data_IF_959146021678
#
_entry.id   IF_959146021678
#
_cell.length_a   1.000
_cell.length_b   1.000
_cell.length_c   1.000
_cell.angle_alpha   90.00
_cell.angle_beta   90.00
_cell.angle_gamma   90.00
#
_symmetry.space_group_name_H-M   'P 1'
#
loop_
_entity.id
_entity.type
_entity.pdbx_description
1 polymer ?
#
# COMPACT_ATOMS: atom_id res chain seq x y z
N UNK A 1 -31.00 42.77 -56.51
CA UNK A 1 -29.62 42.38 -55.39
C UNK A 1 -29.45 42.80 -54.51
N UNK A 2 -29.71 42.17 -52.86
CA UNK A 2 -29.34 42.82 -52.01
C UNK A 2 -29.37 42.11 -50.74
N UNK A 3 -28.80 41.19 -50.28
CA UNK A 3 -28.94 40.01 -49.16
C UNK A 3 -28.53 40.77 -47.88
N UNK A 4 -29.59 41.07 -47.29
CA UNK A 4 -29.72 41.67 -45.70
C UNK A 4 -28.88 40.47 -45.21
N UNK A 5 -27.29 40.73 -44.89
CA UNK A 5 -26.32 39.81 -43.54
C UNK A 5 -27.37 40.29 -42.06
N UNK A 6 -28.03 39.13 -41.52
CA UNK A 6 -28.38 39.38 -40.13
C UNK A 6 -26.93 38.63 -39.66
N UNK A 7 -26.52 39.58 -38.54
CA UNK A 7 -25.83 39.88 -37.09
C UNK A 7 -25.94 38.54 -36.56
N UNK A 8 -26.28 37.28 -36.18
CA UNK A 8 -26.12 36.54 -35.05
C UNK A 8 -25.32 37.27 -33.69
N UNK A 9 -25.79 37.95 -33.16
CA UNK A 9 -24.96 38.29 -31.62
C UNK A 9 -24.40 37.29 -30.96
N UNK A 10 -23.38 37.10 -30.70
CA UNK A 10 -23.10 36.06 -29.77
C UNK A 10 -23.57 36.52 -28.65
N UNK A 11 -24.32 35.72 -27.51
CA UNK A 11 -24.15 36.16 -26.78
C UNK A 11 -22.98 35.12 -25.47
N UNK A 12 -22.56 36.32 -25.15
CA UNK A 12 -21.49 36.09 -24.19
C UNK A 12 -21.89 35.40 -22.72
N UNK A 13 -21.83 34.30 -23.07
CA UNK A 13 -22.63 33.40 -21.19
C UNK A 13 -21.49 34.00 -20.18
N UNK A 14 -22.47 34.17 -19.32
CA UNK A 14 -21.81 35.03 -17.85
C UNK A 14 -21.47 33.81 -17.92
N UNK A 15 -20.16 34.16 -17.40
CA UNK A 15 -18.92 33.33 -16.39
C UNK A 15 -19.80 32.59 -15.15
N UNK A 16 -19.71 31.24 -15.08
CA UNK A 16 -20.34 30.59 -14.28
C UNK A 16 -20.26 31.16 -12.72
N UNK A 17 -20.79 31.56 -12.11
CA UNK A 17 -20.87 32.02 -10.78
C UNK A 17 -19.61 31.17 -10.01
N UNK A 18 -18.56 31.65 -9.80
CA UNK A 18 -17.52 31.20 -8.92
C UNK A 18 -18.19 30.46 -7.41
N UNK A 19 -18.09 29.42 -6.65
CA UNK A 19 -19.10 28.69 -6.02
C UNK A 19 -17.71 28.85 -4.72
N UNK A 20 -17.45 30.38 -3.99
CA UNK A 20 -16.94 30.47 -3.25
C UNK A 20 -16.87 29.58 -1.53
N UNK A 21 -16.16 28.75 -1.47
CA UNK A 21 -15.94 28.32 -0.17
C UNK A 21 -15.71 29.20 0.96
N UNK A 22 -14.53 29.62 0.66
CA UNK A 22 -13.75 30.71 1.37
C UNK A 22 -12.89 31.80 0.89
N UNK A 23 -12.10 32.72 1.33
CA UNK A 23 -11.57 33.57 0.60
C UNK A 23 -10.30 34.43 2.36
N UNK A 24 -9.51 34.74 1.57
CA UNK A 24 -8.04 34.93 2.52
C UNK A 24 -7.85 36.22 1.58
N UNK A 25 -7.83 37.07 1.95
CA UNK A 25 -6.98 38.34 1.67
C UNK A 25 -5.06 38.60 2.54
N UNK A 26 -4.63 38.17 1.62
CA UNK A 26 -3.33 38.67 1.92
C UNK A 26 -2.43 40.31 1.89
N UNK A 27 -2.95 40.74 2.77
CA UNK A 27 -2.43 42.20 2.87
C UNK A 27 -1.23 42.84 2.84
N UNK A 28 -0.48 41.86 2.65
CA UNK A 28 1.16 42.23 2.75
C UNK A 28 1.64 41.29 1.16
N UNK A 29 1.11 40.48 0.45
CA UNK A 29 1.52 40.11 -0.64
C UNK A 29 0.30 41.26 -1.62
N UNK A 30 -0.33 41.64 -1.18
CA UNK A 30 -1.45 42.19 -1.78
C UNK A 30 -2.46 41.11 -2.58
N UNK A 31 -2.78 39.65 -2.58
CA UNK A 31 -3.10 38.54 -2.95
C UNK A 31 -4.29 38.47 -2.25
N UNK A 32 -4.98 37.97 -3.41
CA UNK A 32 -6.59 37.07 -3.07
C UNK A 32 -6.60 36.15 -3.41
N UNK A 33 -7.01 35.44 -2.04
CA UNK A 33 -6.58 33.54 -2.03
C UNK A 33 -8.08 32.95 -1.54
N UNK A 34 -8.67 32.84 -3.36
CA UNK A 34 -10.09 32.02 -3.05
C UNK A 34 -10.22 30.20 -3.09
N UNK A 35 -10.75 29.84 -2.05
CA UNK A 35 -11.05 28.42 -1.70
C UNK A 35 -12.87 28.23 -2.14
N UNK A 36 -12.18 26.95 -3.40
CA UNK A 36 -13.99 26.86 -3.58
C UNK A 36 -14.60 26.10 -3.05
N UNK A 37 -16.20 25.72 -2.97
CA UNK A 37 -16.76 24.74 -2.31
C UNK A 37 -16.48 23.21 -3.15
N UNK A 38 -15.75 23.38 -4.43
CA UNK A 38 -15.65 22.09 -4.99
C UNK A 38 -14.12 21.59 -5.34
N UNK A 39 -13.35 21.85 -4.18
CA UNK A 39 -11.91 21.67 -4.01
C UNK A 39 -11.90 20.48 -4.03
N UNK A 40 -12.63 19.11 -3.17
CA UNK A 40 -12.13 17.95 -2.98
C UNK A 40 -12.44 17.57 -4.00
N UNK A 41 -13.82 17.11 -5.20
CA UNK A 41 -14.09 17.22 -6.25
C UNK A 41 -13.30 17.53 -7.33
N UNK A 42 -12.54 18.57 -7.71
CA UNK A 42 -11.29 19.56 -8.39
C UNK A 42 -9.70 18.09 -8.19
N UNK A 43 -9.99 18.24 -7.12
CA UNK A 43 -8.86 17.03 -6.47
C UNK A 43 -9.32 15.45 -7.14
N UNK A 44 -10.74 14.80 -7.13
CA UNK A 44 -10.40 13.89 -7.32
C UNK A 44 -10.66 13.95 -8.47
N UNK A 45 -11.07 14.48 -9.40
CA UNK A 45 -12.15 14.60 -11.11
C UNK A 45 -11.00 14.98 -11.48
N UNK A 46 -10.22 16.30 -11.50
CA UNK A 46 -9.50 17.02 -12.47
C UNK A 46 -7.68 16.89 -12.30
N UNK A 47 -7.69 17.34 -10.98
CA UNK A 47 -6.39 16.57 -10.72
C UNK A 47 -5.74 15.18 -10.55
N UNK A 48 -6.60 14.73 -9.76
CA UNK A 48 -6.45 13.09 -9.92
C UNK A 48 -5.64 12.50 -10.97
N UNK A 49 -6.50 12.23 -11.89
CA UNK A 49 -6.11 11.40 -13.38
C UNK A 49 -5.09 12.28 -13.79
N UNK A 50 -4.71 13.48 -13.61
CA UNK A 50 -3.15 13.93 -14.23
C UNK A 50 -1.83 13.59 -13.71
N UNK A 51 -2.25 13.73 -11.93
CA UNK A 51 -1.22 12.61 -10.91
C UNK A 51 -0.83 11.33 -11.78
N UNK A 52 -2.06 10.73 -11.47
CA UNK A 52 -2.08 9.45 -11.98
C UNK A 52 -1.21 9.35 -13.56
N UNK A 53 -1.91 9.38 -14.33
CA UNK A 53 -1.06 9.60 -15.74
C UNK A 53 0.69 10.04 -15.57
N UNK A 54 0.85 10.86 -14.58
CA UNK A 54 2.69 11.37 -14.55
C UNK A 54 3.35 10.19 -13.90
N UNK A 55 2.39 9.89 -12.64
CA UNK A 55 3.29 8.36 -12.22
C UNK A 55 3.53 7.64 -13.16
N UNK A 56 2.42 7.20 -13.88
CA UNK A 56 1.94 5.94 -14.40
C UNK A 56 3.38 6.02 -15.90
N UNK A 57 3.38 7.39 -16.55
CA UNK A 57 4.80 7.37 -17.00
C UNK A 57 5.55 7.36 -16.56
N UNK A 58 6.39 7.51 -15.15
CA UNK A 58 7.52 7.07 -14.48
C UNK A 58 8.19 5.88 -13.63
N UNK A 59 6.56 5.39 -13.34
CA UNK A 59 6.54 4.02 -12.86
C UNK A 59 6.40 2.76 -13.25
N UNK A 60 5.92 3.04 -14.50
CA UNK A 60 5.37 1.50 -15.44
C UNK A 60 5.83 0.09 -14.91
N UNK A 61 6.99 0.35 -15.37
CA UNK A 61 7.51 -0.64 -14.75
C UNK A 61 7.62 -1.40 -13.54
N UNK A 62 7.81 -0.34 -12.34
CA UNK A 62 7.29 -0.73 -10.86
C UNK A 62 6.69 -1.34 -10.96
N UNK A 63 5.30 -0.82 -11.06
CA UNK A 63 3.73 -1.25 -11.43
C UNK A 63 3.35 -2.70 -11.91
N UNK A 64 4.59 -2.95 -13.13
CA UNK A 64 4.62 -4.46 -13.48
C UNK A 64 5.28 -5.33 -12.48
N UNK A 65 6.25 -5.09 -11.81
CA UNK A 65 6.54 -5.71 -11.07
C UNK A 65 6.16 -6.45 -9.56
N UNK A 66 5.18 -5.33 -9.01
CA UNK A 66 4.35 -5.45 -8.07
C UNK A 66 3.60 -6.30 -8.59
N UNK A 67 2.54 -6.48 -9.68
CA UNK A 67 1.77 -7.06 -10.22
C UNK A 67 1.67 -8.23 -10.09
N UNK A 68 2.84 -8.60 -10.91
CA UNK A 68 3.41 -9.99 -11.10
C UNK A 68 3.56 -10.65 -9.54
N UNK A 69 4.47 -10.19 -8.35
CA UNK A 69 4.13 -10.46 -6.87
C UNK A 69 2.53 -10.48 -6.32
N UNK A 70 2.13 -9.55 -6.67
CA UNK A 70 0.41 -9.21 -6.03
C UNK A 70 -0.57 -9.93 -6.69
N UNK A 71 -0.19 -10.30 -8.11
CA UNK A 71 -0.51 -11.51 -8.79
C UNK A 71 -0.89 -13.66 -8.12
N UNK A 72 0.64 -13.94 -8.06
CA UNK A 72 1.06 -15.18 -7.15
C UNK A 72 0.76 -15.06 -6.25
N UNK A 73 0.56 -14.17 -5.23
CA UNK A 73 0.19 -13.89 -3.70
C UNK A 73 -1.00 -14.23 -3.79
N UNK A 74 -2.22 -13.24 -4.72
CA UNK A 74 -3.71 -13.57 -4.34
C UNK A 74 -4.18 -14.65 -5.44
N UNK A 75 -3.03 -15.28 -6.13
CA UNK A 75 -3.63 -16.51 -6.63
C UNK A 75 -3.69 -17.72 -6.04
N UNK A 76 -2.41 -17.88 -4.71
CA UNK A 76 -2.24 -18.66 -4.05
C UNK A 76 -3.12 -18.09 -2.91
N UNK A 77 -3.20 -17.30 -2.33
CA UNK A 77 -4.83 -16.79 -1.11
C UNK A 77 -6.00 -17.23 -1.95
N UNK A 78 -6.27 -17.27 -2.80
CA UNK A 78 -7.90 -17.64 -3.48
C UNK A 78 -8.02 -19.03 -3.65
N UNK A 79 -7.14 -19.77 -3.98
CA UNK A 79 -7.02 -21.31 -4.25
C UNK A 79 -7.08 -21.86 -2.92
N UNK A 80 -6.17 -21.49 -1.76
CA UNK A 80 -5.65 -22.17 -0.48
C UNK A 80 -7.21 -21.67 0.36
N UNK A 81 -7.66 -20.25 0.63
CA UNK A 81 -8.58 -20.19 0.79
C UNK A 81 -9.89 -21.11 0.69
N UNK A 82 -9.98 -21.29 -1.00
CA UNK A 82 -11.58 -22.18 -1.40
C UNK A 82 -11.18 -23.80 -0.51
N UNK A 83 -9.38 -24.30 -0.58
CA UNK A 83 -9.44 -25.53 -0.23
C UNK A 83 -9.76 -25.58 1.40
N UNK A 84 -9.20 -24.46 2.22
CA UNK A 84 -9.90 -24.47 3.65
C UNK A 84 -10.88 -24.80 4.06
N UNK A 85 -11.75 -23.91 3.25
CA UNK A 85 -13.54 -23.87 3.44
C UNK A 85 -13.81 -25.31 3.24
N UNK A 86 -13.37 -25.70 2.27
CA UNK A 86 -13.58 -27.10 1.66
C UNK A 86 -13.42 -28.46 3.17
N UNK A 87 -12.17 -28.03 3.77
CA UNK A 87 -11.69 -29.04 4.29
C UNK A 87 -12.04 -28.29 5.97
N UNK A 88 -12.86 -27.53 5.88
CA UNK A 88 -13.09 -27.40 7.62
C UNK A 88 -11.68 -26.42 8.37
N UNK A 89 -10.88 -26.28 7.60
CA UNK A 89 -9.53 -25.75 8.23
C UNK A 89 -10.01 -24.28 9.12
N UNK A 90 -10.03 -24.25 9.77
CA UNK A 90 -10.84 -22.84 10.61
C UNK A 90 -9.68 -22.01 10.59
N UNK A 91 -8.33 -22.50 10.79
CA UNK A 91 -7.16 -21.45 11.12
C UNK A 91 -6.54 -20.93 9.91
N UNK A 92 -6.76 -21.74 9.14
CA UNK A 92 -6.04 -21.33 7.60
C UNK A 92 -7.21 -20.27 6.91
N UNK A 93 -8.48 -20.89 6.87
CA UNK A 93 -9.42 -19.59 6.30
C UNK A 93 -9.44 -18.26 6.96
N UNK A 94 -9.22 -18.37 8.52
CA UNK A 94 -9.14 -17.08 9.11
C UNK A 94 -7.81 -16.50 8.59
N UNK A 95 -6.40 -16.73 8.39
CA UNK A 95 -5.46 -16.23 8.44
C UNK A 95 -5.48 -15.59 6.88
N UNK A 96 -5.65 -16.91 5.76
CA UNK A 96 -6.20 -16.07 4.75
C UNK A 96 -7.04 -15.08 4.28
N UNK A 97 -8.31 -14.90 5.76
CA UNK A 97 -8.93 -13.84 5.34
C UNK A 97 -8.33 -12.48 5.23
N UNK A 98 -7.25 -12.63 7.02
CA UNK A 98 -6.26 -11.85 7.47
C UNK A 98 -5.81 -10.85 6.20
N UNK A 99 -4.78 -12.06 5.54
CA UNK A 99 -4.23 -12.52 4.35
C UNK A 99 -4.51 -10.86 3.10
N UNK A 100 -5.89 -11.29 2.71
CA UNK A 100 -6.74 -10.30 1.79
C UNK A 100 -6.83 -9.27 2.26
N UNK A 101 -7.10 -9.14 3.46
CA UNK A 101 -6.88 -7.91 4.17
C UNK A 101 -6.08 -6.88 3.77
N UNK A 102 -4.88 -7.62 4.18
CA UNK A 102 -3.59 -7.01 3.96
C UNK A 102 -3.32 -6.79 2.55
N UNK A 103 -3.58 -7.96 1.57
CA UNK A 103 -3.96 -7.91 0.32
C UNK A 103 -3.99 -6.23 -0.25
N UNK A 104 -5.51 -6.35 0.34
CA UNK A 104 -6.26 -4.81 0.17
C UNK A 104 -5.70 -3.22 0.55
N UNK A 105 -4.97 -3.81 1.28
CA UNK A 105 -4.33 -2.21 2.18
C UNK A 105 -2.93 -2.28 1.34
N UNK A 106 -2.51 -3.13 0.36
CA UNK A 106 -1.10 -2.89 -0.19
C UNK A 106 -1.34 -2.40 -1.57
N UNK A 107 -2.87 -2.55 -2.10
CA UNK A 107 -3.09 -2.02 -3.03
C UNK A 107 -4.30 -0.82 -2.70
N UNK A 108 -4.40 -0.15 -1.80
CA UNK A 108 -5.16 1.06 -1.47
C UNK A 108 -3.20 2.17 -1.13
N UNK A 109 -2.24 1.29 -0.72
CA UNK A 109 -0.92 2.02 -0.47
C UNK A 109 -0.12 2.32 -1.92
N UNK A 110 -0.73 1.42 -3.18
CA UNK A 110 -0.12 1.37 -4.13
C UNK A 110 -1.04 2.49 -4.95
N UNK A 111 -2.21 2.95 -4.67
CA UNK A 111 -3.18 3.82 -5.27
C UNK A 111 -3.07 5.31 -4.46
N UNK A 112 -2.83 5.09 -3.09
CA UNK A 112 -2.69 6.34 -2.61
C UNK A 112 -1.42 7.15 -3.18
N UNK A 113 0.22 6.19 -3.15
CA UNK A 113 0.63 6.86 -4.29
C UNK A 113 1.14 7.43 -5.65
N UNK A 114 0.13 6.67 -6.39
CA UNK A 114 -0.24 6.91 -7.56
C UNK A 114 -0.81 8.43 -7.76
N UNK A 115 -1.69 8.92 -6.64
CA UNK A 115 -2.54 9.50 -6.48
C UNK A 115 -1.42 10.85 -6.00
N UNK A 116 -0.21 10.70 -5.54
CA UNK A 116 0.85 11.85 -5.14
C UNK A 116 0.78 11.70 -3.71
N UNK A 117 0.04 10.80 -2.70
CA UNK A 117 0.09 10.38 -1.39
C UNK A 117 1.91 9.92 -1.13
N UNK A 118 2.77 10.90 -0.04
CA UNK A 118 4.29 10.31 -0.15
C UNK A 118 3.72 10.05 1.05
N UNK A 119 3.07 10.44 2.38
CA UNK A 119 3.28 9.90 3.62
C UNK A 119 2.25 9.29 4.47
N UNK A 120 1.25 8.82 3.44
CA UNK A 120 -0.14 8.25 3.60
C UNK A 120 0.06 6.59 3.37
N UNK A 121 1.04 6.37 2.15
CA UNK A 121 1.05 4.98 1.82
C UNK A 121 1.93 4.04 3.07
N UNK A 122 2.89 4.69 3.92
CA UNK A 122 3.51 4.12 5.00
C UNK A 122 2.75 3.84 6.61
N UNK A 123 1.52 4.66 6.23
CA UNK A 123 0.36 4.70 7.23
C UNK A 123 -0.38 2.99 6.89
N UNK A 124 -0.53 2.79 5.37
CA UNK A 124 -1.56 1.87 5.08
C UNK A 124 -0.76 0.59 5.25
N UNK A 125 0.83 0.67 5.39
CA UNK A 125 1.62 -0.37 5.08
C UNK A 125 1.55 -0.91 6.44
N UNK A 126 1.71 -0.45 7.35
CA UNK A 126 2.20 -0.19 9.02
C UNK A 126 0.57 -1.39 9.43
N UNK A 127 -0.53 -0.84 9.02
CA UNK A 127 -1.45 -1.84 8.80
C UNK A 127 -1.64 -3.04 8.25
N UNK A 128 -0.93 -3.46 6.88
CA UNK A 128 -0.99 -4.51 6.33
C UNK A 128 0.07 -5.14 7.29
N UNK A 129 1.47 -4.62 8.01
CA UNK A 129 2.09 -5.69 8.89
C UNK A 129 1.59 -5.95 9.90
N UNK A 130 0.53 -5.34 10.60
CA UNK A 130 -0.49 -5.83 11.88
C UNK A 130 -0.72 -7.66 11.43
N UNK A 131 -1.81 -7.29 10.36
CA UNK A 131 -2.48 -8.66 9.49
C UNK A 131 -1.45 -9.81 9.30
N UNK A 132 -0.59 -9.12 8.84
CA UNK A 132 1.18 -10.14 8.64
C UNK A 132 1.29 -10.79 10.04
N UNK A 133 1.42 -9.64 10.96
CA UNK A 133 2.29 -10.44 12.13
C UNK A 133 1.49 -11.35 12.87
N UNK A 134 -0.13 -11.24 12.56
CA UNK A 134 -1.04 -11.87 13.77
C UNK A 134 -1.27 -12.93 12.50
N UNK A 135 -0.92 -13.00 11.23
CA UNK A 135 -0.68 -14.44 10.63
C UNK A 135 0.04 -15.34 11.01
N UNK A 136 1.50 -14.58 11.58
CA UNK A 136 2.84 -15.19 11.85
C UNK A 136 2.11 -15.65 12.94
N UNK A 137 1.79 -15.24 13.80
CA UNK A 137 1.81 -15.93 14.96
C UNK A 137 0.46 -16.90 15.22
N UNK A 138 -0.70 -17.08 14.73
CA UNK A 138 -1.55 -17.71 14.65
C UNK A 138 -1.05 -19.05 14.30
N UNK A 139 -0.59 -19.31 13.35
CA UNK A 139 0.80 -20.69 12.52
C UNK A 139 1.35 -21.19 13.02
N UNK A 140 2.03 -20.50 14.36
CA UNK A 140 2.49 -20.73 15.54
C UNK A 140 2.16 -20.83 16.94
N UNK A 141 1.07 -20.38 16.95
CA UNK A 141 -0.24 -20.79 18.27
C UNK A 141 -1.22 -21.04 17.83
N UNK A 142 -1.62 -22.15 17.16
CA UNK A 142 -2.87 -22.23 16.42
C UNK A 142 -4.34 -22.20 17.55
N UNK A 143 -3.29 -22.71 18.92
CA UNK A 143 -4.81 -22.19 20.10
C UNK A 143 -5.47 -21.27 20.67
N UNK A 144 -4.58 -20.22 19.89
CA UNK A 144 -5.04 -18.92 20.31
C UNK A 144 -5.99 -18.27 19.08
N UNK A 145 -6.54 -18.88 18.18
CA UNK A 145 -7.47 -18.83 17.37
C UNK A 145 -8.49 -18.15 18.03
N UNK A 146 -9.13 -18.71 18.58
CA UNK A 146 -10.53 -18.10 19.90
C UNK A 146 -10.44 -17.25 20.72
N UNK A 147 -8.95 -16.74 20.69
CA UNK A 147 -8.89 -14.94 21.56
C UNK A 147 -8.81 -14.27 20.52
N UNK A 148 -8.02 -14.17 19.44
CA UNK A 148 -8.16 -13.81 17.80
C UNK A 148 -9.80 -13.48 17.78
N UNK A 149 -10.46 -14.24 17.24
CA UNK A 149 -11.70 -14.16 16.99
C UNK A 149 -12.56 -13.50 18.33
N UNK A 150 -12.27 -13.47 19.56
CA UNK A 150 -12.89 -12.94 20.38
C UNK A 150 -12.60 -11.59 20.62
N UNK A 151 -11.37 -10.92 19.78
CA UNK A 151 -10.92 -9.79 19.87
C UNK A 151 -10.26 -9.29 21.06
N UNK A 152 -9.36 -10.40 21.76
CA UNK A 152 -8.72 -10.67 23.00
C UNK A 152 -7.38 -10.52 22.42
N UNK A 153 -6.94 -11.11 21.47
CA UNK A 153 -5.62 -10.84 21.21
C UNK A 153 -4.72 -10.07 21.03
N UNK A 154 -3.37 -9.55 22.01
CA UNK A 154 -2.75 -8.48 22.11
C UNK A 154 -1.54 -8.35 21.01
N UNK A 155 -1.63 -7.01 20.07
CA UNK A 155 -1.21 -7.03 19.09
C UNK A 155 0.36 -7.08 19.53
N UNK A 156 1.03 -6.37 20.64
CA UNK A 156 2.48 -7.08 20.86
C UNK A 156 2.78 -8.46 20.68
N UNK A 157 2.41 -9.21 21.29
CA UNK A 157 2.51 -10.91 21.36
C UNK A 157 2.42 -11.01 19.86
N UNK A 158 1.92 -10.39 19.13
CA UNK A 158 2.13 -11.08 17.24
C UNK A 158 3.55 -10.60 16.51
N UNK A 159 4.01 -9.21 17.28
CA UNK A 159 5.65 -8.77 16.80
C UNK A 159 6.52 -9.86 16.97
N UNK A 160 6.18 -10.35 18.22
CA UNK A 160 7.27 -10.74 18.67
C UNK A 160 7.51 -12.34 18.31
N UNK A 161 6.41 -12.76 17.43
CA UNK A 161 6.61 -14.57 16.87
C UNK A 161 6.88 -14.01 15.47
N UNK A 162 6.02 -12.83 14.76
CA UNK A 162 6.52 -12.15 13.23
C UNK A 162 8.60 -11.98 13.76
N UNK A 163 8.92 -11.61 14.06
CA UNK A 163 10.41 -11.29 14.56
C UNK A 163 11.28 -12.16 14.44
N UNK A 164 10.48 -13.72 14.67
CA UNK A 164 11.42 -15.20 14.80
C UNK A 164 11.18 -15.38 13.29
N UNK A 165 10.23 -15.64 12.92
CA UNK A 165 9.60 -16.47 11.70
C UNK A 165 10.58 -15.71 10.24
N UNK A 166 10.82 -14.48 10.64
CA UNK A 166 11.18 -13.48 9.44
C UNK A 166 11.99 -12.60 9.69
N UNK A 167 13.43 -12.84 9.97
CA UNK A 167 14.70 -11.69 11.29
C UNK A 167 14.13 -10.48 10.03
N UNK A 168 14.09 -9.92 9.05
CA UNK A 168 13.93 -8.73 8.62
C UNK A 168 12.46 -7.98 8.35
N UNK A 169 11.93 -8.86 9.35
CA UNK A 169 9.95 -7.95 9.88
C UNK A 169 10.17 -7.20 11.29
N UNK A 170 11.26 -7.21 11.94
CA UNK A 170 11.62 -6.82 13.00
C UNK A 170 12.32 -5.14 12.86
N UNK A 171 13.11 -5.11 11.90
CA UNK A 171 13.26 -3.90 11.61
C UNK A 171 12.76 -3.01 10.77
N UNK A 172 11.57 -3.85 9.83
CA UNK A 172 10.45 -2.70 8.94
C UNK A 172 9.24 -2.26 9.79
N UNK A 173 9.05 -3.38 10.99
CA UNK A 173 8.04 -2.95 11.59
C UNK A 173 8.31 -1.31 12.44
N UNK A 174 9.80 -2.31 12.70
CA UNK A 174 10.38 -0.57 13.72
C UNK A 174 10.35 0.99 12.93
N UNK A 175 10.60 0.35 11.42
CA UNK A 175 10.60 1.72 10.71
C UNK A 175 9.52 2.41 10.70
N UNK A 176 8.19 1.16 9.76
CA UNK A 176 7.41 2.35 9.95
C UNK A 176 6.17 2.75 11.04
N UNK A 177 6.54 1.95 12.39
CA UNK A 177 5.86 2.59 13.32
C UNK A 177 6.52 4.20 13.93
N UNK A 178 7.98 3.83 13.84
CA UNK A 178 8.55 5.45 14.22
C UNK A 178 8.13 6.32 13.06
N UNK A 179 8.22 6.26 11.96
CA UNK A 179 8.19 7.11 10.92
C UNK A 179 6.56 7.66 10.20
N UNK A 180 6.05 6.58 10.29
CA UNK A 180 4.06 6.67 10.06
C UNK A 180 3.38 6.44 10.77
N UNK A 181 3.65 5.52 12.26
CA UNK A 181 2.56 5.58 12.90
C UNK A 181 2.54 6.72 14.22
N UNK A 182 3.92 7.02 14.35
CA UNK A 182 3.69 8.54 15.29
C UNK A 182 4.05 9.62 14.47
N UNK A 183 3.58 11.05 14.92
CA UNK A 183 4.21 12.03 14.19
C UNK A 183 5.65 12.28 14.48
N UNK A 184 6.21 11.97 13.21
CA UNK A 184 7.47 12.21 13.40
C UNK A 184 7.84 13.15 12.36
N UNK A 185 9.32 13.16 12.63
CA UNK A 185 10.00 14.15 11.05
C UNK A 185 9.16 14.06 10.01
N UNK A 186 9.02 12.84 9.44
CA UNK A 186 7.66 13.30 8.15
C UNK A 186 6.74 14.21 8.29
N UNK A 187 5.98 14.35 9.65
CA UNK A 187 5.34 15.08 9.46
C UNK A 187 5.35 16.57 9.55
N UNK A 188 6.66 17.27 9.82
CA UNK A 188 6.73 18.74 10.28
C UNK A 188 6.52 19.07 8.91
N UNK A 189 6.41 19.14 8.02
CA UNK A 189 6.50 19.60 6.44
C UNK A 189 5.11 19.58 5.59
N UNK A 190 4.24 20.27 5.40
CA UNK A 190 3.29 20.03 4.30
C UNK A 190 3.64 18.97 3.14
N UNK A 191 3.03 18.30 2.72
CA UNK A 191 3.68 17.24 1.22
C UNK A 191 2.17 17.84 0.11
N UNK A 192 2.98 18.77 -0.72
CA UNK A 192 1.73 18.76 -1.93
C UNK A 192 1.33 17.48 -2.53
N UNK A 193 0.05 17.76 -2.64
CA UNK A 193 -0.11 16.36 -3.71
C UNK A 193 -0.37 17.70 -5.16
N UNK A 194 0.73 16.53 -6.14
CA UNK A 194 0.91 17.63 -7.52
C UNK A 194 1.57 15.79 -7.93
N UNK A 195 1.75 16.55 -9.50
CA UNK A 195 1.95 15.85 -10.99
C UNK A 195 3.42 15.57 -10.41
N UNK A 196 3.54 14.17 -10.59
CA UNK A 196 5.46 13.62 -10.91
C UNK A 196 5.74 14.29 -11.87
N UNK A 197 7.24 14.93 -11.59
CA UNK A 197 8.01 15.64 -12.60
C UNK A 197 8.70 14.49 -12.72
N UNK A 198 9.66 13.87 -11.73
CA UNK A 198 10.88 12.89 -11.69
C UNK A 198 10.72 12.03 -10.81
N UNK A 199 11.46 11.12 -10.95
CA UNK A 199 11.65 10.16 -9.63
C UNK A 199 12.84 10.57 -8.32
N UNK A 200 12.07 11.22 -7.69
CA UNK A 200 12.43 12.26 -6.28
C UNK A 200 12.92 11.31 -5.22
N UNK A 201 13.75 11.47 -4.25
CA UNK A 201 13.38 10.15 -3.30
C UNK A 201 12.54 9.86 -2.58
N UNK A 202 11.38 11.06 -2.29
CA UNK A 202 10.78 10.10 -1.68
C UNK A 202 9.87 8.92 -2.49
N UNK A 203 9.84 9.18 -3.68
CA UNK A 203 8.96 8.28 -4.65
C UNK A 203 9.53 6.83 -4.26
N UNK A 204 10.96 7.27 -4.86
CA UNK A 204 12.06 5.69 -4.79
C UNK A 204 11.63 5.13 -3.61
N UNK A 205 11.91 5.63 -2.47
CA UNK A 205 11.96 5.44 -0.65
C UNK A 205 9.92 4.48 -0.57
N UNK A 206 8.96 5.20 -0.96
CA UNK A 206 8.09 4.48 -1.62
C UNK A 206 7.81 3.27 -1.85
N UNK A 207 8.54 3.43 -3.69
CA UNK A 207 8.51 2.20 -4.67
C UNK A 207 9.06 1.11 -3.41
N UNK A 208 10.34 1.53 -2.94
CA UNK A 208 11.14 0.11 -2.09
C UNK A 208 10.15 -0.18 -0.95
N UNK A 209 9.28 0.32 -0.14
CA UNK A 209 8.45 0.37 0.71
C UNK A 209 7.06 -0.64 -0.24
N UNK A 210 6.80 -0.54 -1.27
CA UNK A 210 5.68 -1.11 -1.66
C UNK A 210 6.26 -2.73 -2.27
N UNK A 211 7.46 -3.37 -2.70
CA UNK A 211 8.19 -3.79 -2.91
C UNK A 211 8.34 -4.61 -2.05
N UNK A 212 9.11 -4.43 -0.90
CA UNK A 212 9.30 -5.05 0.44
C UNK A 212 7.45 -5.49 1.11
N UNK A 213 6.63 -4.89 1.17
CA UNK A 213 4.91 -4.94 1.84
C UNK A 213 4.88 -6.30 0.49
N UNK A 214 4.66 -6.22 -0.60
CA UNK A 214 4.67 -7.08 -1.60
C UNK A 214 4.88 -8.45 -1.39
N UNK A 215 6.40 -8.65 -0.82
CA UNK A 215 7.32 -9.72 -0.90
C UNK A 215 6.87 -10.27 0.23
N UNK A 216 6.52 -9.67 1.69
CA UNK A 216 6.39 -9.47 2.90
C UNK A 216 5.07 -10.42 2.99
N UNK A 217 3.86 -9.84 1.90
CA UNK A 217 2.57 -10.64 1.55
C UNK A 217 2.80 -12.03 1.24
N UNK A 218 3.96 -12.03 -0.04
CA UNK A 218 3.96 -13.28 -0.29
C UNK A 218 4.78 -14.15 -0.07
N UNK A 219 5.67 -13.97 1.09
CA UNK A 219 6.27 -15.08 2.12
C UNK A 219 5.62 -15.44 2.92
N UNK A 220 4.71 -14.71 3.67
CA UNK A 220 3.47 -15.44 4.66
C UNK A 220 2.36 -16.05 4.18
N UNK A 221 1.90 -15.63 2.94
CA UNK A 221 0.95 -16.68 2.16
C UNK A 221 1.78 -18.13 1.73
N UNK A 222 2.73 -17.68 1.06
CA UNK A 222 3.78 -18.75 0.84
C UNK A 222 4.00 -20.05 2.40
N UNK A 223 3.67 -19.55 3.49
CA UNK A 223 3.74 -19.91 4.64
C UNK A 223 2.53 -20.83 4.96
N UNK A 224 1.38 -19.83 5.09
CA UNK A 224 -0.12 -20.13 5.05
C UNK A 224 -0.42 -21.59 4.29
N UNK A 225 0.40 -21.13 3.05
CA UNK A 225 -0.43 -22.51 1.89
C UNK A 225 0.62 -23.16 1.38
N UNK A 226 1.93 -23.86 2.11
CA UNK A 226 3.35 -24.52 1.77
C UNK A 226 3.10 -25.70 1.08
N UNK A 227 2.13 -26.32 0.92
CA UNK A 227 1.78 -27.47 0.52
C UNK A 227 0.76 -27.27 -0.97
N UNK A 228 0.63 -26.16 -1.05
CA UNK A 228 -0.16 -26.16 -2.33
C UNK A 228 1.00 -25.58 -3.67
N UNK A 229 2.10 -25.00 -2.73
CA UNK A 229 3.66 -24.42 -3.68
C UNK A 229 4.46 -25.65 -4.14
N UNK A 230 4.51 -26.04 -5.44
CA UNK A 230 5.46 -26.86 -5.81
C UNK A 230 6.98 -26.33 -5.89
N UNK A 231 7.74 -25.00 -6.28
CA UNK A 231 8.51 -24.49 -6.20
C UNK A 231 8.61 -23.66 -4.51
N UNK A 232 8.76 -23.99 -3.68
CA UNK A 232 8.75 -23.25 -2.57
C UNK A 232 10.06 -22.29 -2.80
N UNK A 233 10.12 -21.23 -2.09
CA UNK A 233 11.40 -20.22 -2.51
C UNK A 233 11.81 -19.81 -1.01
N UNK A 234 10.83 -19.87 0.29
CA UNK A 234 11.07 -19.16 1.54
C UNK A 234 11.29 -20.09 2.44
N UNK A 235 10.16 -21.39 2.73
CA UNK A 235 9.16 -22.01 3.43
C UNK A 235 9.70 -23.50 3.19
N UNK A 236 10.80 -24.09 3.93
CA UNK A 236 11.00 -25.03 3.70
C UNK A 236 10.69 -26.68 5.15
N UNK A 237 10.15 -27.55 4.62
CA UNK A 237 9.47 -28.45 5.66
C UNK A 237 10.81 -28.89 6.52
N UNK A 238 10.34 -29.23 7.93
CA UNK A 238 11.26 -29.21 8.93
C UNK A 238 10.43 -30.60 9.82
N UNK A 239 11.11 -31.09 10.93
CA UNK A 239 10.39 -32.09 11.46
C UNK A 239 8.92 -31.56 12.32
N UNK A 240 9.55 -29.83 12.94
CA UNK A 240 7.71 -29.67 13.08
C UNK A 240 7.37 -28.46 12.65
N UNK A 241 7.44 -28.45 11.40
CA UNK A 241 6.70 -27.10 10.87
C UNK A 241 7.32 -26.62 9.22
N UNK A 242 7.94 -25.52 9.53
CA UNK A 242 8.49 -24.94 8.45
C UNK A 242 9.77 -23.99 8.98
N UNK A 243 10.75 -23.86 8.42
CA UNK A 243 11.63 -23.27 8.30
C UNK A 243 11.76 -21.86 6.97
N UNK A 244 12.20 -20.93 7.65
CA UNK A 244 12.76 -20.06 6.64
C UNK A 244 14.03 -19.72 6.41
N UNK A 245 13.85 -20.13 4.94
CA UNK A 245 15.45 -20.73 4.90
C UNK A 245 15.83 -20.48 3.18
N UNK A 246 15.46 -19.13 2.70
CA UNK A 246 15.69 -19.00 1.07
C UNK A 246 17.52 -19.27 0.98
N UNK A 247 17.31 -19.57 -0.89
CA UNK A 247 18.95 -19.60 -1.25
C UNK A 247 19.34 -18.63 -1.17
N UNK A 248 20.92 -18.72 -1.12
CA UNK A 248 21.67 -17.72 -1.51
C UNK A 248 21.29 -16.86 -2.68
N UNK A 249 21.09 -16.96 -3.86
CA UNK A 249 20.27 -16.67 -5.05
C UNK A 249 19.09 -15.52 -4.66
N UNK A 250 18.04 -16.21 -4.05
CA UNK A 250 16.79 -15.84 -3.27
C UNK A 250 16.57 -14.89 -2.54
N UNK A 251 17.96 -14.92 -1.58
CA UNK A 251 18.53 -13.93 -0.93
C UNK A 251 19.21 -12.32 -1.41
N UNK A 252 20.26 -12.80 -2.34
CA UNK A 252 20.57 -12.07 -3.41
C UNK A 252 19.50 -11.44 -4.61
N UNK A 253 18.76 -11.86 -4.94
CA UNK A 253 17.66 -11.61 -5.56
C UNK A 253 16.81 -10.04 -4.55
N UNK A 254 15.98 -10.80 -3.34
CA UNK A 254 16.21 -9.95 -2.50
C UNK A 254 16.41 -8.71 -2.11
N UNK A 255 17.38 -8.45 -2.14
CA UNK A 255 18.77 -7.71 -1.59
C UNK A 255 18.20 -6.56 -2.87
N UNK A 256 18.03 -6.97 -4.36
CA UNK A 256 17.94 -6.38 -5.56
C UNK A 256 16.74 -5.81 -5.84
N UNK A 257 15.78 -6.48 -5.12
CA UNK A 257 14.89 -6.00 -5.33
C UNK A 257 13.91 -5.26 -4.76
N UNK A 258 14.42 -5.02 -3.21
CA UNK A 258 13.92 -4.13 -2.43
C UNK A 258 14.63 -2.58 -2.51
N UNK A 259 15.68 -2.27 -3.35
CA UNK A 259 16.08 -1.29 -3.82
C UNK A 259 16.07 0.20 -2.92
N UNK A 260 15.97 0.02 -1.73
CA UNK A 260 16.28 0.83 -0.60
C UNK A 260 17.70 1.49 -0.26
N UNK A 261 17.59 2.25 -0.48
CA UNK A 261 19.03 3.04 0.18
C UNK A 261 19.15 2.50 1.23
N UNK A 262 20.01 2.00 2.11
CA UNK A 262 20.29 2.00 3.67
C UNK A 262 19.58 2.43 4.63
N UNK A 263 18.47 1.57 5.28
CA UNK A 263 17.71 1.96 6.57
C UNK A 263 18.84 1.63 7.31
N UNK A 264 19.34 2.79 7.52
CA UNK A 264 20.59 3.09 8.81
C UNK A 264 20.01 3.72 10.15
#
# INVERSE_FOLDING_TARGET
MAKRRSSTKKTRQAPAAIRTGSLFVDSHDRKLVIFTDDMLVNQLHRDGPKIQASFDKLCDKDICELSAFWSKTNGLLYSGLRLAHRNDEALESKCAQLLLNASSSFGAATTLLRLGYLLQPGMVIRSMLEAISTTLYLLQRPNDLAAYESGKLQSPKTLGAAKKAIPQFGQLYGYFSENFAHIGHLHKSITPIAEYKERHDALEVNLGFLRIAAWLLYVTTELLFNDLVENRRYWFPVPNGYAFNPSESERAWMSSYFRIPNIT
#
